data_IF_062980765398
#
_entry.id   IF_062980765398
#
_cell.length_a   1.000
_cell.length_b   1.000
_cell.length_c   1.000
_cell.angle_alpha   90.00
_cell.angle_beta   90.00
_cell.angle_gamma   90.00
#
_symmetry.space_group_name_H-M   'P 1'
#
loop_
_entity.id
_entity.type
_entity.pdbx_description
1 polymer ?
#
# COMPACT_ATOMS: atom_id res chain seq x y z
N UNK A 1 -17.95 -4.76 -3.77
CA UNK A 1 -18.57 -3.20 -4.40
C UNK A 1 -18.22 -2.11 -3.74
N UNK A 2 -17.42 -1.73 -4.29
CA UNK A 2 -16.72 -0.29 -3.76
C UNK A 2 -17.62 0.60 -4.13
N UNK A 3 -18.04 0.94 -3.03
CA UNK A 3 -18.91 2.04 -2.28
C UNK A 3 -18.46 3.15 -2.51
N UNK A 4 -19.06 4.46 -3.56
CA UNK A 4 -18.70 5.94 -4.05
C UNK A 4 -18.47 6.17 -2.53
N UNK A 5 -16.78 6.30 -2.03
CA UNK A 5 -16.34 7.20 -0.63
C UNK A 5 -17.48 8.32 -0.68
N UNK A 6 -17.52 8.75 1.18
CA UNK A 6 -18.16 10.14 1.45
C UNK A 6 -17.10 11.29 1.22
N UNK A 7 -16.36 11.13 -0.09
CA UNK A 7 -15.70 12.34 -0.58
C UNK A 7 -14.40 12.52 0.18
N UNK A 8 -13.95 11.79 1.20
CA UNK A 8 -12.68 11.65 1.53
C UNK A 8 -11.73 11.19 0.96
N UNK A 9 -10.23 11.70 0.61
CA UNK A 9 -9.46 11.24 -0.22
C UNK A 9 -8.92 10.00 0.45
N UNK A 10 -8.52 8.91 -1.03
CA UNK A 10 -8.40 7.44 -0.57
C UNK A 10 -6.96 7.13 -0.96
N UNK A 11 -6.44 6.75 0.09
CA UNK A 11 -4.73 6.48 -0.22
C UNK A 11 -4.39 5.00 -0.20
N UNK A 12 -3.61 4.03 -1.20
CA UNK A 12 -3.31 2.77 -1.19
C UNK A 12 -1.61 2.18 -1.43
N UNK A 13 -1.32 2.08 0.11
CA UNK A 13 0.23 1.36 0.67
C UNK A 13 0.20 0.24 -0.21
N UNK A 14 1.02 -0.15 -1.03
CA UNK A 14 1.43 -1.38 -1.63
C UNK A 14 2.51 -1.44 -1.48
N UNK A 15 3.19 -2.79 -1.22
CA UNK A 15 4.41 -3.72 -1.59
C UNK A 15 4.61 -4.69 -1.51
N UNK A 16 5.93 -5.84 -1.63
CA UNK A 16 5.71 -7.35 -2.40
C UNK A 16 4.74 -8.02 -1.23
N UNK A 17 5.54 -8.15 0.31
CA UNK A 17 4.86 -9.22 1.28
C UNK A 17 3.49 -8.53 2.08
N UNK A 18 2.88 -7.02 1.64
CA UNK A 18 2.30 -6.61 3.04
C UNK A 18 2.28 -6.77 5.05
N UNK A 19 3.81 -6.89 4.87
CA UNK A 19 4.45 -7.58 6.21
C UNK A 19 5.08 -6.42 6.56
N UNK A 20 5.87 -4.62 6.28
CA UNK A 20 6.45 -4.26 6.55
C UNK A 20 6.08 -2.98 6.24
N UNK A 21 6.53 -2.21 5.04
CA UNK A 21 7.02 -0.79 4.16
C UNK A 21 5.11 -0.69 4.24
N UNK A 22 4.11 -1.11 3.66
CA UNK A 22 2.96 -0.74 3.41
C UNK A 22 2.34 -0.66 4.84
N UNK A 23 2.30 -1.72 5.53
CA UNK A 23 1.68 -1.51 7.08
C UNK A 23 2.40 0.17 7.71
N UNK A 24 3.51 -0.26 8.13
CA UNK A 24 4.47 1.23 8.48
C UNK A 24 3.75 2.45 8.04
N UNK A 25 3.55 2.64 6.59
CA UNK A 25 2.73 3.78 5.61
C UNK A 25 1.25 3.57 5.91
N UNK A 26 0.73 2.45 6.33
CA UNK A 26 -0.76 2.63 6.91
C UNK A 26 -0.89 3.30 8.23
N UNK A 27 -0.10 2.83 9.23
CA UNK A 27 -0.22 3.24 10.41
C UNK A 27 0.11 4.68 10.37
N UNK A 28 1.39 5.38 9.71
CA UNK A 28 1.62 6.92 10.15
C UNK A 28 0.17 7.63 9.02
N UNK A 29 -0.06 6.83 8.10
CA UNK A 29 -0.94 8.08 7.60
C UNK A 29 -2.53 7.64 8.67
N UNK A 30 -2.93 6.35 9.30
CA UNK A 30 -3.61 6.32 10.48
C UNK A 30 -3.67 7.54 11.18
N UNK A 31 -2.71 7.33 11.47
CA UNK A 31 -1.67 8.27 12.78
C UNK A 31 -1.68 10.07 12.41
N UNK A 32 -1.81 10.31 11.23
CA UNK A 32 -1.36 12.01 10.82
C UNK A 32 -2.58 12.57 10.52
N UNK A 33 -3.38 11.68 9.49
CA UNK A 33 -4.71 11.45 8.74
C UNK A 33 -5.52 11.89 9.53
N UNK A 34 -6.17 10.69 10.53
CA UNK A 34 -6.98 10.81 11.38
C UNK A 34 -8.49 10.54 10.28
N UNK A 35 -9.33 11.47 10.74
CA UNK A 35 -10.60 11.36 9.57
C UNK A 35 -10.39 12.21 8.35
N UNK A 36 -9.61 12.85 8.27
CA UNK A 36 -9.74 13.43 6.99
C UNK A 36 -9.72 12.89 5.53
N UNK A 37 -8.87 11.98 5.63
CA UNK A 37 -8.51 10.56 4.69
C UNK A 37 -9.11 9.29 5.80
N UNK A 38 -9.14 8.27 4.08
CA UNK A 38 -8.89 6.79 4.21
C UNK A 38 -7.55 6.26 4.06
N UNK A 39 -6.95 5.12 4.47
CA UNK A 39 -5.89 4.44 3.21
C UNK A 39 -5.91 2.99 3.68
N UNK A 40 -5.71 1.89 2.54
CA UNK A 40 -5.59 0.34 2.79
C UNK A 40 -4.20 0.04 2.46
N UNK A 41 -3.91 -0.83 3.03
CA UNK A 41 -2.80 -1.64 2.38
C UNK A 41 -2.95 -2.86 1.50
N UNK A 42 -2.05 -3.61 0.69
CA UNK A 42 -1.67 -4.98 -0.13
C UNK A 42 -0.32 -4.97 -0.25
N UNK A 43 -0.76 -6.30 -0.68
CA UNK A 43 0.64 -6.99 -0.91
C UNK A 43 0.40 -7.79 -1.95
N UNK A 44 1.31 -8.20 -3.28
CA UNK A 44 1.08 -9.19 -4.10
C UNK A 44 1.30 -10.47 -4.35
N UNK A 45 2.54 -10.45 -2.51
CA UNK A 45 3.07 -12.12 -2.58
C UNK A 45 2.48 -11.70 -0.96
N UNK A 46 1.54 -11.72 -0.46
CA UNK A 46 1.50 -11.42 0.83
C UNK A 46 1.92 -12.62 1.87
N UNK A 47 2.54 -12.24 3.12
CA UNK A 47 2.50 -13.46 3.78
C UNK A 47 1.68 -13.55 5.27
N UNK A 48 1.74 -14.85 5.71
CA UNK A 48 0.77 -14.76 6.29
C UNK A 48 0.79 -13.67 8.40
N UNK A 49 2.02 -13.28 8.58
CA UNK A 49 2.03 -12.24 9.31
C UNK A 49 2.58 -11.12 9.24
N UNK A 50 2.58 -10.09 9.92
CA UNK A 50 3.37 -8.66 10.47
C UNK A 50 4.93 -8.49 10.33
N UNK A 51 5.83 -8.14 9.83
CA UNK A 51 7.08 -8.24 10.21
C UNK A 51 7.12 -7.27 11.87
N UNK A 52 7.79 -8.47 12.94
CA UNK A 52 8.12 -8.28 14.01
C UNK A 52 8.96 -6.75 13.96
N UNK A 53 9.46 -7.16 13.48
CA UNK A 53 10.59 -5.67 13.30
C UNK A 53 10.26 -4.33 12.61
N UNK A 54 9.31 -4.25 12.06
CA UNK A 54 8.18 -3.11 11.68
C UNK A 54 7.61 -2.69 12.73
N UNK A 55 6.85 -3.42 13.76
CA UNK A 55 5.95 -3.20 14.29
C UNK A 55 6.87 -2.92 15.91
N UNK A 56 8.00 -3.37 16.05
CA UNK A 56 8.90 -2.72 17.15
C UNK A 56 9.19 -1.40 16.43
N UNK A 57 10.31 -0.92 15.61
CA UNK A 57 10.45 0.19 15.21
C UNK A 57 8.82 1.49 15.03
N UNK A 58 7.78 0.91 14.68
CA UNK A 58 6.71 1.41 14.72
C UNK A 58 6.06 1.99 16.07
N UNK A 59 6.24 1.22 17.26
CA UNK A 59 6.22 1.10 18.47
C UNK A 59 6.91 2.06 18.86
N UNK A 60 8.18 2.34 19.06
CA UNK A 60 9.43 3.25 18.69
C UNK A 60 8.97 4.55 19.11
N UNK A 61 8.27 5.03 17.73
CA UNK A 61 6.87 5.98 17.73
C UNK A 61 5.76 6.19 18.16
N UNK A 62 5.27 4.73 18.79
CA UNK A 62 4.13 4.89 19.78
C UNK A 62 2.91 5.15 18.49
N UNK A 63 3.17 4.43 17.72
CA UNK A 63 1.87 3.20 16.99
C UNK A 63 1.69 2.30 16.45
N UNK A 64 1.08 1.62 17.33
CA UNK A 64 0.79 0.28 17.17
C UNK A 64 0.33 -0.63 15.93
N UNK A 65 1.26 -1.59 15.13
CA UNK A 65 0.81 -1.45 14.02
C UNK A 65 0.50 -3.00 13.96
N UNK A 66 0.40 -3.91 15.70
CA UNK A 66 0.25 -5.36 15.78
C UNK A 66 -0.87 -6.09 15.55
N UNK A 67 -1.96 -5.01 15.51
CA UNK A 67 -3.51 -5.55 14.87
C UNK A 67 -3.31 -5.98 13.33
N UNK A 68 -3.02 -5.35 12.67
CA UNK A 68 -2.51 -5.59 11.45
C UNK A 68 -2.36 -6.43 10.95
N UNK A 69 -2.82 -7.14 9.27
CA UNK A 69 -2.06 -8.44 9.27
C UNK A 69 -2.45 -8.21 7.36
N UNK A 70 -1.31 -8.84 7.24
CA UNK A 70 -0.81 -9.04 5.44
C UNK A 70 -2.41 -9.41 4.37
N UNK A 71 -2.66 -8.19 3.26
CA UNK A 71 -3.81 -8.18 2.43
C UNK A 71 -3.41 -8.70 1.17
N UNK A 72 -3.73 -9.45 0.59
CA UNK A 72 -4.14 -9.39 -1.07
C UNK A 72 -4.56 -8.03 -1.33
N UNK A 73 -3.92 -7.24 -2.61
CA UNK A 73 -4.69 -6.34 -2.81
C UNK A 73 -5.41 -6.45 -4.17
N UNK A 74 -5.60 -7.95 -4.46
CA UNK A 74 -5.96 -8.24 -5.91
C UNK A 74 -7.26 -8.51 -6.72
N UNK A 75 -8.06 -8.20 -5.92
CA UNK A 75 -9.30 -8.07 -7.08
C UNK A 75 -10.30 -6.22 -7.24
N UNK A 76 -10.10 -5.57 -6.36
CA UNK A 76 -10.78 -4.13 -6.76
C UNK A 76 -9.65 -3.45 -7.43
N UNK A 77 -8.72 -3.51 -7.07
CA UNK A 77 -7.61 -2.77 -7.43
C UNK A 77 -6.88 -3.45 -8.26
N UNK A 78 -6.96 -4.66 -8.86
CA UNK A 78 -6.32 -5.16 -9.78
C UNK A 78 -6.51 -4.41 -11.44
N UNK A 79 -7.69 -3.58 -11.70
CA UNK A 79 -8.12 -3.25 -13.01
C UNK A 79 -6.92 -2.17 -13.32
N UNK A 80 -6.73 -1.00 -11.69
CA UNK A 80 -6.34 0.32 -11.80
C UNK A 80 -4.61 -0.18 -11.74
N UNK A 81 -4.19 -1.10 -11.06
CA UNK A 81 -3.00 -1.57 -11.43
C UNK A 81 -2.21 -1.53 -12.33
N UNK A 82 -3.21 -2.09 -13.48
CA UNK A 82 -2.77 -2.68 -14.58
C UNK A 82 -2.66 -1.89 -15.61
N UNK A 83 -3.43 -0.52 -15.52
CA UNK A 83 -3.59 0.87 -16.37
C UNK A 83 -2.24 1.21 -15.93
N UNK A 84 -2.35 1.53 -14.33
CA UNK A 84 -0.78 2.43 -13.69
C UNK A 84 0.33 1.76 -14.70
N UNK A 85 0.37 0.12 -14.52
CA UNK A 85 1.75 -0.45 -15.32
C UNK A 85 1.79 -0.23 -16.84
N UNK A 86 0.65 -0.17 -17.34
CA UNK A 86 0.59 0.24 -18.64
C UNK A 86 1.09 1.12 -19.19
N UNK A 87 0.24 2.40 -17.92
CA UNK A 87 1.19 4.08 -18.85
C UNK A 87 2.26 4.32 -18.34
N UNK A 88 2.97 3.52 -17.54
CA UNK A 88 4.22 3.70 -17.00
C UNK A 88 5.21 2.96 -18.16
N UNK A 89 4.80 1.95 -18.58
CA UNK A 89 5.41 0.89 -19.46
C UNK A 89 6.03 2.26 -21.23
N UNK A 90 4.11 2.87 -21.56
CA UNK A 90 4.17 3.42 -22.49
C UNK A 90 5.25 4.71 -22.78
N UNK A 91 4.67 5.66 -20.88
CA UNK A 91 6.24 6.16 -20.86
C UNK A 91 7.60 6.35 -21.09
N UNK A 92 8.35 4.98 -20.50
CA UNK A 92 9.61 4.35 -20.49
C UNK A 92 9.82 4.44 -22.04
N UNK A 93 8.87 3.59 -22.24
CA UNK A 93 9.26 3.77 -23.75
C UNK A 93 9.29 4.62 -24.63
N UNK A 94 8.12 5.80 -24.57
CA UNK A 94 8.68 7.30 -25.12
C UNK A 94 9.54 7.71 -24.55
N UNK A 95 10.44 7.36 -23.58
CA UNK A 95 11.54 7.80 -23.01
C UNK A 95 12.96 7.16 -23.29
N UNK A 96 12.77 6.10 -24.49
CA UNK A 96 13.91 5.42 -24.41
C UNK A 96 14.54 4.80 -23.22
N UNK A 97 13.64 4.70 -22.20
CA UNK A 97 15.07 4.37 -20.99
C UNK A 97 14.53 2.73 -21.05
N UNK A 98 15.78 2.60 -21.28
CA UNK A 98 16.27 0.95 -20.92
C UNK A 98 16.19 0.77 -19.55
N UNK A 99 15.53 -0.38 -19.19
CA UNK A 99 15.84 -1.15 -18.00
C UNK A 99 17.36 -1.64 -17.37
N UNK A 100 17.69 -0.99 -16.71
CA UNK A 100 19.36 -1.69 -16.75
C UNK A 100 19.29 -2.99 -17.11
N UNK A 101 20.19 -4.10 -17.74
CA UNK A 101 20.04 -5.36 -16.95
C UNK A 101 20.08 -5.70 -15.56
#
# INVERSE_FOLDING_TARGET
>A
MCTKGDGRPIVLFLCTHNAGRSQMALGWFQHLAGEHATAWSGGAEFTAEINPSAVASMAEAGIDISAEFPKPWTEEVRPIRDEIERRVRALLADLDVSAAP
#
